data_IF_032328378282
#
_entry.id   IF_032328378282
#
_cell.length_a   1.000
_cell.length_b   1.000
_cell.length_c   1.000
_cell.angle_alpha   90.00
_cell.angle_beta   90.00
_cell.angle_gamma   90.00
#
_symmetry.space_group_name_H-M   'P 1'
#
loop_
_entity.id
_entity.type
_entity.pdbx_description
1 polymer ?
#
# COMPACT_ATOMS: atom_id res chain seq x y z
N UNK A 1 14.90 41.86 9.53
CA UNK A 1 14.79 40.72 9.73
C UNK A 1 15.26 39.75 9.08
N UNK A 2 14.54 39.31 7.75
CA UNK A 2 14.90 38.13 7.12
C UNK A 2 16.28 38.27 6.75
N UNK A 3 16.87 39.26 6.47
CA UNK A 3 18.67 39.20 5.94
C UNK A 3 19.82 38.62 6.78
N UNK A 4 19.28 39.39 8.25
CA UNK A 4 19.82 38.74 9.48
C UNK A 4 19.94 37.30 10.23
N UNK A 5 18.18 37.10 10.00
CA UNK A 5 18.56 35.55 9.99
C UNK A 5 18.82 34.64 9.05
N UNK A 6 18.57 34.78 7.75
CA UNK A 6 19.74 33.88 6.53
C UNK A 6 21.02 33.88 7.13
N UNK A 7 21.51 35.22 7.48
CA UNK A 7 23.05 35.62 7.67
C UNK A 7 23.29 34.80 9.27
N UNK A 8 22.57 34.86 10.32
CA UNK A 8 22.72 34.13 11.25
C UNK A 8 22.75 32.68 10.89
N UNK A 9 21.92 31.88 10.16
CA UNK A 9 21.56 30.63 9.97
C UNK A 9 23.48 30.14 8.93
N UNK A 10 23.52 30.80 8.41
CA UNK A 10 24.99 30.79 7.15
C UNK A 10 26.04 30.80 8.52
N UNK A 11 25.93 31.48 9.30
CA UNK A 11 27.51 31.63 10.29
C UNK A 11 27.22 30.38 11.16
N UNK A 12 25.86 30.58 11.55
CA UNK A 12 26.07 29.13 12.81
C UNK A 12 26.17 27.36 12.10
N UNK A 13 25.78 27.32 10.73
CA UNK A 13 25.97 26.71 9.19
C UNK A 13 27.80 26.21 9.43
N UNK A 14 28.35 27.72 8.79
CA UNK A 14 29.43 27.61 8.86
C UNK A 14 30.38 26.72 9.74
N UNK A 15 30.28 26.94 11.03
CA UNK A 15 30.98 26.96 12.59
C UNK A 15 30.68 25.14 12.93
N UNK A 16 29.22 24.61 12.49
CA UNK A 16 28.52 23.14 12.88
C UNK A 16 29.98 22.47 11.77
N UNK A 17 29.49 23.05 10.49
CA UNK A 17 30.09 22.67 9.11
C UNK A 17 31.05 22.01 9.35
N UNK A 18 32.29 23.21 10.02
CA UNK A 18 33.58 23.05 10.04
C UNK A 18 34.43 22.22 11.16
N UNK A 19 33.32 22.36 12.64
CA UNK A 19 33.81 21.53 13.00
C UNK A 19 33.26 19.86 13.36
N UNK A 20 32.46 20.10 12.98
CA UNK A 20 31.68 18.38 12.19
C UNK A 20 32.64 17.51 11.33
N UNK A 21 33.06 18.62 10.51
CA UNK A 21 34.34 18.36 9.15
C UNK A 21 35.76 17.55 9.80
N UNK A 22 35.87 18.72 11.05
CA UNK A 22 37.61 18.45 11.39
C UNK A 22 37.28 17.50 12.35
N UNK A 23 36.09 16.99 13.11
CA UNK A 23 35.79 15.65 14.19
C UNK A 23 36.06 14.68 12.93
N UNK A 24 35.49 14.46 12.19
CA UNK A 24 35.12 13.52 10.80
C UNK A 24 36.82 13.64 10.52
N UNK A 25 37.43 14.92 10.31
CA UNK A 25 38.99 14.29 9.70
C UNK A 25 39.91 13.56 10.92
N UNK A 26 39.70 14.06 11.76
CA UNK A 26 40.46 13.68 12.88
C UNK A 26 40.41 11.85 13.08
N UNK A 27 39.03 11.64 12.97
CA UNK A 27 38.66 9.89 13.25
C UNK A 27 39.34 9.09 11.90
N UNK A 28 39.19 9.99 10.75
CA UNK A 28 39.62 9.41 9.58
C UNK A 28 40.83 9.48 9.51
N UNK A 29 42.52 10.66 9.99
CA UNK A 29 43.71 11.01 10.36
C UNK A 29 43.92 9.72 11.36
N UNK A 30 43.15 9.33 12.75
CA UNK A 30 43.48 8.37 13.15
C UNK A 30 43.64 7.02 12.38
N UNK A 31 42.69 6.68 11.73
CA UNK A 31 42.40 5.52 11.05
C UNK A 31 43.44 4.96 9.54
N UNK A 32 43.79 6.00 8.90
CA UNK A 32 44.63 5.71 7.79
C UNK A 32 46.14 6.61 8.06
N UNK A 33 46.22 7.26 9.41
CA UNK A 33 47.97 7.69 9.31
C UNK A 33 48.08 8.49 7.84
N UNK A 34 47.35 8.89 6.92
CA UNK A 34 47.32 10.09 6.23
C UNK A 34 46.74 11.31 6.16
N UNK A 35 47.15 12.19 6.01
CA UNK A 35 46.30 13.31 5.91
C UNK A 35 45.41 13.84 4.78
N UNK A 36 45.62 12.91 3.46
CA UNK A 36 45.28 13.15 2.17
C UNK A 36 43.72 12.26 2.14
N UNK A 37 44.57 10.94 2.25
CA UNK A 37 43.35 9.86 2.74
C UNK A 37 42.43 10.74 3.92
N UNK A 38 42.48 10.85 4.98
CA UNK A 38 41.68 11.04 5.94
C UNK A 38 40.89 12.27 5.31
N UNK A 39 40.88 13.35 4.30
CA UNK A 39 39.69 14.20 3.64
C UNK A 39 38.76 13.56 3.05
N UNK A 40 39.34 12.24 1.80
CA UNK A 40 38.76 11.71 1.43
C UNK A 40 37.83 10.73 1.80
N UNK A 41 37.75 10.26 2.96
CA UNK A 41 37.63 9.48 3.81
C UNK A 41 35.85 9.82 4.21
N UNK A 42 35.72 10.54 5.59
CA UNK A 42 34.77 10.44 6.32
C UNK A 42 34.02 11.89 5.71
N UNK A 43 35.06 13.10 5.90
CA UNK A 43 34.53 14.42 5.02
C UNK A 43 34.03 14.33 3.98
N UNK A 44 34.32 13.64 3.25
CA UNK A 44 33.81 13.70 1.70
C UNK A 44 32.46 13.53 1.62
N UNK A 45 32.29 12.25 2.78
CA UNK A 45 30.53 11.87 2.82
C UNK A 45 29.37 12.71 3.40
N UNK A 46 30.16 13.24 4.93
CA UNK A 46 29.44 14.48 4.84
C UNK A 46 29.03 15.68 4.00
N UNK A 47 29.74 16.37 3.27
CA UNK A 47 30.05 17.51 2.29
C UNK A 47 28.95 17.22 1.13
N UNK A 48 29.18 15.91 0.48
CA UNK A 48 28.04 15.08 -0.04
C UNK A 48 26.78 15.46 -0.13
N UNK A 49 26.66 14.90 1.45
CA UNK A 49 25.31 14.50 2.01
C UNK A 49 24.38 15.98 2.40
N UNK A 50 25.69 16.80 2.56
CA UNK A 50 24.53 18.44 3.13
C UNK A 50 24.38 19.08 1.89
N UNK A 51 25.38 18.75 0.84
CA UNK A 51 25.18 19.45 -0.55
C UNK A 51 23.65 19.36 -1.09
N UNK A 52 23.70 17.67 -0.98
CA UNK A 52 22.35 17.03 -1.43
C UNK A 52 21.28 17.87 -0.51
N UNK A 53 21.06 17.58 0.57
CA UNK A 53 19.88 17.91 1.35
C UNK A 53 19.68 19.45 2.06
N UNK A 54 20.45 20.80 1.90
CA UNK A 54 20.18 21.92 2.09
C UNK A 54 20.27 22.74 0.65
N UNK A 55 19.34 23.86 1.02
CA UNK A 55 19.04 24.31 0.04
C UNK A 55 20.43 25.23 -0.74
N UNK A 56 20.60 24.98 -2.58
CA UNK A 56 21.53 25.72 -2.84
C UNK A 56 22.15 26.97 -2.38
N UNK A 57 21.50 27.78 -2.11
CA UNK A 57 22.08 29.09 -1.24
C UNK A 57 22.88 28.93 -0.05
N UNK A 58 23.17 27.62 0.56
CA UNK A 58 24.28 27.76 1.50
C UNK A 58 25.19 26.60 1.24
N UNK A 59 25.73 26.84 -0.37
CA UNK A 59 26.91 26.00 -1.16
C UNK A 59 27.96 26.56 -0.71
N UNK A 60 27.91 28.17 -1.17
CA UNK A 60 29.09 28.52 -1.05
C UNK A 60 29.84 28.97 0.75
N UNK A 61 29.01 28.42 1.33
CA UNK A 61 29.07 28.54 2.49
C UNK A 61 29.79 27.30 3.43
N UNK A 62 29.51 26.31 2.69
CA UNK A 62 29.83 25.21 2.80
C UNK A 62 31.15 25.10 1.90
N UNK A 63 31.52 25.18 1.02
CA UNK A 63 32.57 25.33 -0.01
C UNK A 63 33.87 26.25 0.78
N UNK A 64 33.52 27.42 1.29
CA UNK A 64 34.35 28.38 1.40
C UNK A 64 34.49 27.98 2.72
N UNK A 65 34.12 27.51 4.06
CA UNK A 65 34.86 26.80 4.79
C UNK A 65 35.92 25.74 4.90
N UNK A 66 34.95 24.55 4.03
CA UNK A 66 36.18 23.28 3.23
C UNK A 66 37.54 24.00 3.23
N UNK A 67 37.13 24.92 1.77
CA UNK A 67 38.24 25.79 1.20
C UNK A 67 39.69 26.09 2.46
N UNK A 68 38.88 26.89 3.65
CA UNK A 68 39.32 27.56 4.82
C UNK A 68 40.52 26.15 5.61
N UNK A 69 39.66 25.12 5.85
CA UNK A 69 40.22 23.70 6.49
C UNK A 69 41.55 23.39 5.91
N UNK A 70 41.14 23.20 4.30
CA UNK A 70 42.11 22.83 3.36
C UNK A 70 43.36 23.10 3.35
N UNK A 71 43.08 24.81 2.99
CA UNK A 71 44.22 25.30 3.21
C UNK A 71 45.12 25.21 4.95
N UNK A 72 43.95 25.63 6.05
CA UNK A 72 44.79 25.65 7.41
C UNK A 72 45.32 24.03 7.48
N UNK A 73 45.01 23.10 6.72
CA UNK A 73 45.75 21.83 7.04
C UNK A 73 46.97 21.79 5.95
N UNK A 74 46.92 22.69 4.90
CA UNK A 74 48.02 22.90 4.03
C UNK A 74 49.23 23.80 4.69
N UNK A 75 49.13 24.92 5.77
CA UNK A 75 49.73 25.64 5.99
C UNK A 75 50.60 25.40 7.48
N UNK A 76 49.87 23.70 8.20
CA UNK A 76 50.15 22.67 9.54
C UNK A 76 51.07 21.72 8.70
N UNK A 77 51.13 21.72 7.59
CA UNK A 77 51.79 20.88 7.09
C UNK A 77 51.07 19.34 7.10
N UNK A 78 50.20 19.13 7.91
CA UNK A 78 49.26 17.79 7.73
C UNK A 78 49.07 17.41 6.28
N UNK A 79 48.73 17.68 5.48
CA UNK A 79 48.45 17.92 4.09
C UNK A 79 49.48 18.44 3.06
N UNK A 80 49.71 17.51 1.98
CA UNK A 80 51.11 18.33 1.34
C UNK A 80 50.56 18.65 -0.33
N UNK A 81 49.66 18.30 -0.44
CA UNK A 81 49.18 18.39 -2.31
C UNK A 81 48.02 19.37 -2.51
N UNK A 82 48.05 21.01 -2.79
CA UNK A 82 47.46 21.66 -3.10
C UNK A 82 46.26 21.21 -3.92
N UNK A 83 46.06 20.00 -4.87
CA UNK A 83 44.86 19.87 -5.46
C UNK A 83 44.09 19.41 -4.84
N UNK A 84 44.29 18.78 -3.61
CA UNK A 84 42.89 18.79 -3.02
C UNK A 84 42.09 19.80 -2.75
N UNK A 85 42.29 20.83 -2.81
CA UNK A 85 41.40 22.20 -2.37
C UNK A 85 40.22 21.92 -4.00
N UNK A 86 40.44 21.39 -5.16
CA UNK A 86 39.81 21.29 -5.92
C UNK A 86 38.41 19.89 -5.92
N UNK A 87 38.96 19.02 -4.20
CA UNK A 87 37.76 18.05 -3.88
C UNK A 87 36.10 18.58 -4.07
N UNK A 88 36.31 19.80 -3.35
CA UNK A 88 34.64 20.27 -3.04
C UNK A 88 33.98 20.57 -4.09
N UNK A 89 34.74 21.30 -4.88
CA UNK A 89 33.67 21.81 -6.45
C UNK A 89 33.60 20.46 -7.22
N UNK A 90 34.36 19.46 -6.87
CA UNK A 90 33.93 18.30 -7.69
C UNK A 90 32.71 17.34 -7.28
N UNK A 91 32.69 17.52 -6.15
CA UNK A 91 31.32 17.16 -5.35
C UNK A 91 29.75 18.07 -5.38
N UNK A 92 29.73 19.14 -6.23
CA UNK A 92 29.04 19.92 -7.08
C UNK A 92 28.08 19.15 -8.28
N UNK A 93 28.50 18.88 -9.00
CA UNK A 93 28.47 18.20 -10.08
C UNK A 93 26.98 17.06 -9.86
N UNK A 94 27.78 16.20 -8.89
CA UNK A 94 26.32 14.80 -8.22
C UNK A 94 25.61 15.26 -7.38
N UNK A 95 26.09 16.18 -6.31
CA UNK A 95 24.91 16.97 -5.88
C UNK A 95 23.62 17.72 -6.86
N UNK A 96 24.38 18.40 -7.54
CA UNK A 96 23.70 19.23 -8.31
C UNK A 96 22.75 18.40 -9.33
N UNK A 97 23.24 17.24 -9.79
CA UNK A 97 22.07 16.11 -10.40
C UNK A 97 21.35 15.54 -9.61
N UNK A 98 21.55 15.37 -8.26
CA UNK A 98 21.09 14.51 -7.21
C UNK A 98 19.42 15.38 -7.10
N UNK A 99 19.83 16.67 -6.54
CA UNK A 99 19.05 17.64 -6.09
C UNK A 99 17.87 17.84 -6.83
N UNK A 100 18.23 17.99 -8.96
CA UNK A 100 17.19 18.12 -9.82
C UNK A 100 16.76 17.15 -9.71
N UNK A 101 16.86 15.64 -9.78
CA UNK A 101 15.59 14.40 -9.74
C UNK A 101 15.22 14.38 -8.10
N UNK A 102 15.58 15.31 -7.05
CA UNK A 102 14.97 14.59 -5.98
C UNK A 102 13.46 14.97 -6.07
N UNK A 103 12.93 15.96 -5.77
CA UNK A 103 11.22 15.96 -6.04
C UNK A 103 10.61 14.73 -7.06
N UNK A 104 10.92 13.94 -7.90
CA UNK A 104 10.73 13.41 -8.69
C UNK A 104 10.48 12.02 -7.82
N UNK A 105 11.12 11.74 -6.87
CA UNK A 105 11.08 10.53 -5.69
C UNK A 105 10.38 10.86 -4.87
N UNK A 106 9.26 10.61 -4.45
CA UNK A 106 8.48 10.92 -3.09
C UNK A 106 8.39 9.46 -1.73
N UNK A 107 9.26 8.80 -2.31
CA UNK A 107 9.42 7.12 -1.68
C UNK A 107 10.62 7.76 -1.12
N UNK A 108 10.97 6.91 0.49
CA UNK A 108 12.56 7.35 0.71
C UNK A 108 13.08 5.69 0.49
N UNK A 109 12.77 4.58 0.09
CA UNK A 109 13.27 4.01 -0.42
C UNK A 109 14.14 4.32 -2.03
N UNK A 110 13.17 5.22 -2.70
CA UNK A 110 13.83 5.61 -3.62
C UNK A 110 14.87 6.69 -3.72
N UNK A 111 14.37 7.64 -2.79
CA UNK A 111 15.44 8.45 -2.57
C UNK A 111 16.50 7.79 -1.88
N UNK A 112 17.11 6.88 -1.24
CA UNK A 112 18.26 6.14 -0.57
C UNK A 112 18.39 5.51 -1.80
N UNK A 113 18.03 5.40 -2.53
CA UNK A 113 18.88 4.73 -4.49
C UNK A 113 19.27 6.01 -5.07
N UNK A 114 18.45 6.81 -4.59
CA UNK A 114 18.97 8.09 -5.67
C UNK A 114 20.30 8.46 -4.76
N UNK A 115 20.20 8.54 -3.81
CA UNK A 115 21.29 9.07 -2.87
C UNK A 115 22.67 7.74 -2.88
N UNK A 116 22.60 6.51 -2.84
CA UNK A 116 23.60 5.33 -3.62
C UNK A 116 24.29 5.65 -4.51
N UNK A 117 23.29 6.45 -5.62
CA UNK A 117 23.58 6.67 -7.35
C UNK A 117 24.50 8.05 -6.96
N UNK A 118 24.51 8.78 -6.26
CA UNK A 118 24.95 10.29 -6.19
C UNK A 118 26.55 9.72 -5.65
N UNK A 119 26.05 8.98 -4.11
CA UNK A 119 27.62 8.49 -3.91
C UNK A 119 28.61 7.42 -4.73
N UNK A 120 28.14 6.35 -5.30
CA UNK A 120 28.89 6.04 -6.60
C UNK A 120 29.32 6.70 -7.22
N UNK A 121 28.80 8.12 -8.32
CA UNK A 121 28.94 9.12 -9.10
C UNK A 121 30.09 9.98 -8.87
N UNK A 122 29.74 10.38 -7.19
CA UNK A 122 30.77 10.94 -6.49
C UNK A 122 32.06 10.49 -6.36
N UNK A 123 32.15 9.15 -5.71
CA UNK A 123 33.53 8.34 -5.89
C UNK A 123 34.09 7.96 -7.22
N UNK A 124 33.58 7.74 -8.30
CA UNK A 124 33.97 7.81 -9.25
C UNK A 124 34.75 8.94 -10.13
N UNK A 125 33.36 10.26 -9.79
CA UNK A 125 33.87 11.68 -10.23
C UNK A 125 35.64 11.99 -9.51
N UNK A 126 35.80 11.89 -8.40
CA UNK A 126 36.61 11.72 -7.43
C UNK A 126 38.04 10.71 -7.84
N UNK A 127 38.08 9.39 -8.19
CA UNK A 127 38.87 8.78 -8.75
C UNK A 127 39.15 9.16 -9.89
N UNK A 128 38.70 8.97 -10.89
CA UNK A 128 38.95 9.58 -12.46
C UNK A 128 39.68 10.93 -12.41
N UNK A 129 39.10 12.13 -11.51
CA UNK A 129 39.69 13.37 -11.89
C UNK A 129 40.92 13.86 -11.29
N UNK A 130 40.62 13.41 -9.82
CA UNK A 130 41.42 13.75 -8.59
C UNK A 130 42.56 12.20 -8.82
N UNK A 131 42.37 11.16 -8.84
CA UNK A 131 43.46 9.73 -8.67
C UNK A 131 44.25 9.94 -9.67
N UNK A 132 44.59 10.25 -11.09
CA UNK A 132 45.50 10.59 -11.79
C UNK A 132 46.80 11.50 -11.38
N UNK A 133 46.48 12.73 -10.49
CA UNK A 133 47.23 13.48 -9.73
C UNK A 133 47.45 13.49 -8.21
N UNK A 134 46.75 12.95 -7.88
CA UNK A 134 47.39 12.77 -6.47
C UNK A 134 48.30 11.47 -6.08
N UNK A 135 48.94 11.63 -4.98
CA UNK A 135 50.13 10.69 -5.04
C UNK A 135 49.70 9.40 -4.44
N UNK A 136 47.89 9.20 -4.23
CA UNK A 136 47.37 8.25 -3.80
C UNK A 136 46.82 7.04 -5.31
N UNK A 137 46.81 6.00 -5.00
CA UNK A 137 46.46 5.30 -6.14
C UNK A 137 44.82 5.71 -6.22
N UNK A 138 44.46 5.05 -7.44
CA UNK A 138 43.07 5.41 -8.25
C UNK A 138 41.93 4.72 -7.38
N UNK A 139 42.93 3.14 -6.64
CA UNK A 139 41.79 2.25 -6.22
C UNK A 139 41.41 3.13 -4.60
N UNK A 140 42.00 3.29 -3.96
CA UNK A 140 42.22 4.07 -2.43
C UNK A 140 41.67 5.15 -2.69
N UNK A 141 42.04 6.07 -3.64
CA UNK A 141 40.88 7.12 -3.68
C UNK A 141 39.16 7.09 -3.98
N UNK A 142 39.01 5.77 -4.91
CA UNK A 142 37.71 5.51 -5.06
C UNK A 142 36.82 5.01 -3.61
N UNK A 143 37.75 3.91 -2.90
CA UNK A 143 37.16 2.96 -1.74
C UNK A 143 37.14 4.22 -0.52
N UNK A 144 37.85 4.99 -0.42
CA UNK A 144 37.96 6.39 0.68
C UNK A 144 36.60 6.86 0.41
N UNK A 145 36.57 7.37 -0.96
CA UNK A 145 35.17 8.25 -1.07
C UNK A 145 34.16 7.73 -0.98
N UNK A 146 34.11 6.16 -1.62
CA UNK A 146 32.55 5.81 -1.15
C UNK A 146 32.27 4.64 -0.24
N UNK A 147 33.44 4.92 0.57
CA UNK A 147 32.97 4.29 1.98
C UNK A 147 32.53 5.20 3.08
N UNK A 148 33.63 6.69 2.76
CA UNK A 148 32.45 7.59 3.74
C UNK A 148 31.39 8.11 3.03
N UNK A 149 30.69 7.82 2.11
CA UNK A 149 29.94 8.07 1.13
C UNK A 149 28.69 7.59 1.96
N UNK A 150 28.66 6.09 1.74
CA UNK A 150 27.72 5.34 1.93
C UNK A 150 27.90 5.39 3.02
N UNK A 151 28.34 5.42 4.19
CA UNK A 151 28.49 5.42 5.62
C UNK A 151 27.45 6.98 6.16
N UNK A 152 27.61 8.27 5.51
CA UNK A 152 27.06 9.41 6.62
C UNK A 152 26.46 9.67 5.52
N UNK A 153 26.42 9.88 4.18
CA UNK A 153 24.95 10.10 3.38
C UNK A 153 23.70 9.57 3.47
N UNK A 154 23.42 8.79 3.62
CA UNK A 154 22.32 7.66 4.31
C UNK A 154 22.16 8.28 5.81
N UNK A 155 22.68 8.41 6.49
CA UNK A 155 23.17 8.27 8.14
C UNK A 155 22.21 9.63 8.26
N UNK A 156 23.25 10.44 7.38
CA UNK A 156 22.95 12.42 7.46
C UNK A 156 21.22 12.50 7.02
N UNK A 157 20.78 11.86 5.95
CA UNK A 157 19.50 11.91 5.70
C UNK A 157 18.63 11.41 6.61
N UNK A 158 18.98 9.82 7.31
CA UNK A 158 18.23 9.88 8.50
C UNK A 158 18.02 10.86 9.48
N UNK A 159 19.02 11.81 9.73
CA UNK A 159 18.43 12.54 10.75
C UNK A 159 17.74 13.70 10.02
N UNK A 160 18.35 14.07 9.38
CA UNK A 160 17.42 14.99 8.31
C UNK A 160 15.87 15.14 8.04
N UNK A 161 15.77 13.43 7.85
CA UNK A 161 14.63 12.91 7.72
C UNK A 161 13.72 13.26 9.03
N UNK A 162 14.15 12.72 10.25
CA UNK A 162 13.84 12.74 11.17
C UNK A 162 13.53 14.21 11.86
N UNK A 163 14.27 15.22 11.80
CA UNK A 163 14.20 16.09 12.08
C UNK A 163 13.18 17.29 11.49
N UNK A 164 12.77 17.03 10.18
CA UNK A 164 11.96 17.52 9.60
C UNK A 164 10.26 16.67 9.57
N UNK A 165 10.56 15.62 9.58
CA UNK A 165 9.10 14.90 10.93
C UNK A 165 8.84 15.59 12.50
N UNK A 166 9.54 15.19 12.62
CA UNK A 166 9.42 16.08 14.40
C UNK A 166 8.77 17.43 13.89
N UNK A 167 9.36 17.86 13.20
CA UNK A 167 9.05 19.72 13.00
C UNK A 167 7.28 19.89 12.20
N UNK A 168 7.23 19.13 11.10
CA UNK A 168 6.02 19.05 11.10
C UNK A 168 5.11 18.55 11.60
N UNK A 169 5.30 17.09 12.59
CA UNK A 169 4.38 17.20 13.64
C UNK A 169 4.08 17.91 14.59
N UNK A 170 4.85 18.98 14.81
CA UNK A 170 4.59 19.91 15.86
C UNK A 170 3.91 21.08 15.18
N UNK A 171 4.11 21.24 14.48
CA UNK A 171 3.22 22.38 13.42
C UNK A 171 1.80 21.72 13.39
N UNK A 172 1.66 20.49 12.71
CA UNK A 172 -0.01 20.13 12.19
C UNK A 172 -0.85 19.64 13.57
N UNK A 173 -0.23 19.04 14.20
CA UNK A 173 -0.67 17.71 15.16
C UNK A 173 -1.63 16.47 14.79
N UNK A 174 -0.96 16.78 13.31
CA UNK A 174 -1.66 15.59 12.62
C UNK A 174 -0.59 14.24 12.57
N UNK A 175 -0.86 13.05 13.13
CA UNK A 175 -0.16 11.65 12.80
C UNK A 175 -0.11 11.88 11.47
N UNK A 176 1.58 11.82 11.30
CA UNK A 176 1.70 11.28 9.89
C UNK A 176 1.80 9.77 9.68
N UNK A 177 1.58 9.00 8.29
CA UNK A 177 1.45 7.70 8.28
C UNK A 177 2.89 6.85 8.07
N UNK A 178 3.95 7.67 8.67
CA UNK A 178 5.14 7.75 8.93
C UNK A 178 5.66 7.27 9.98
N UNK A 179 6.00 6.25 11.08
CA UNK A 179 6.79 6.28 12.17
C UNK A 179 8.42 7.06 12.60
N UNK A 180 8.28 8.03 13.29
CA UNK A 180 9.51 8.61 14.04
C UNK A 180 10.41 8.09 14.20
N UNK A 181 11.60 8.11 14.88
CA UNK A 181 12.84 7.24 14.84
C UNK A 181 12.32 6.72 15.92
N UNK A 182 11.54 6.05 16.58
CA UNK A 182 11.19 4.75 17.70
C UNK A 182 12.16 5.11 18.85
N UNK A 183 12.01 5.23 19.57
CA UNK A 183 12.80 5.37 20.82
C UNK A 183 12.94 3.62 21.17
N UNK A 184 12.43 2.35 20.79
CA UNK A 184 12.37 1.42 20.74
C UNK A 184 13.47 0.80 19.52
N UNK A 185 13.94 1.38 18.20
CA UNK A 185 15.17 1.21 17.16
C UNK A 185 16.05 1.66 18.01
N UNK A 186 16.68 2.78 18.82
CA UNK A 186 17.55 3.46 19.84
C UNK A 186 17.80 2.26 20.06
N UNK A 187 17.21 1.71 21.53
CA UNK A 187 16.97 0.63 22.46
C UNK A 187 17.73 -1.02 21.86
N UNK A 188 16.73 -1.31 20.98
CA UNK A 188 16.93 -2.14 20.40
C UNK A 188 18.79 -2.22 19.66
N UNK A 189 19.05 -1.17 18.76
CA UNK A 189 20.74 -0.80 18.16
C UNK A 189 21.54 -0.67 19.15
N UNK A 190 21.20 -0.22 20.85
CA UNK A 190 22.42 -0.27 21.56
C UNK A 190 21.98 -1.16 22.56
N UNK A 191 21.38 -2.43 22.51
CA UNK A 191 21.34 -3.37 23.00
C UNK A 191 22.20 -4.43 22.36
N UNK A 192 21.96 -4.51 21.00
CA UNK A 192 22.50 -5.69 19.81
C UNK A 192 24.09 -4.75 19.72
N UNK A 193 24.22 -3.91 19.48
CA UNK A 193 25.56 -3.20 19.64
C UNK A 193 26.75 -3.48 20.95
N UNK A 194 25.99 -3.29 21.98
CA UNK A 194 26.42 -3.63 23.40
C UNK A 194 27.05 -5.02 23.38
N UNK A 195 25.73 -5.97 22.96
CA UNK A 195 25.98 -7.52 23.20
C UNK A 195 27.06 -7.87 21.97
N UNK A 196 27.27 -6.89 20.82
CA UNK A 196 28.24 -6.96 19.95
C UNK A 196 29.76 -6.96 20.22
N UNK A 197 29.89 -5.63 21.15
CA UNK A 197 31.18 -5.69 21.74
C UNK A 197 31.28 -6.41 22.67
N UNK A 198 30.85 -6.65 23.88
CA UNK A 198 30.81 -7.85 25.06
C UNK A 198 31.28 -9.27 23.98
N UNK A 199 30.85 -9.90 23.21
CA UNK A 199 31.01 -10.85 22.06
C UNK A 199 32.36 -10.73 21.68
N UNK A 200 32.84 -9.75 21.53
CA UNK A 200 33.86 -9.63 20.92
C UNK A 200 34.91 -9.66 21.72
N UNK A 201 34.79 -8.87 22.93
CA UNK A 201 36.04 -8.49 23.74
C UNK A 201 36.18 -10.20 24.45
N UNK A 202 35.30 -11.26 24.40
CA UNK A 202 35.09 -12.16 25.74
C UNK A 202 35.18 -13.32 24.46
N UNK A 203 35.39 -13.33 22.96
CA UNK A 203 35.77 -14.16 21.66
C UNK A 203 37.28 -13.97 20.85
N UNK A 204 37.30 -12.79 20.99
CA UNK A 204 38.77 -12.06 19.97
C UNK A 204 40.19 -12.68 19.95
N UNK A 205 40.67 -13.61 21.36
CA UNK A 205 41.66 -14.06 21.24
C UNK A 205 41.82 -14.95 19.83
N UNK A 206 40.55 -15.70 19.72
CA UNK A 206 41.08 -17.25 18.45
C UNK A 206 39.96 -17.56 17.57
N UNK A 207 39.41 -16.35 17.11
CA UNK A 207 38.32 -16.40 15.88
C UNK A 207 37.76 -15.13 15.33
N UNK A 208 38.76 -14.73 14.58
CA UNK A 208 38.67 -13.53 13.94
C UNK A 208 37.98 -13.71 12.86
N UNK A 209 37.93 -14.92 11.98
CA UNK A 209 36.75 -14.62 11.16
C UNK A 209 35.33 -14.91 11.29
N UNK A 210 35.08 -15.40 12.96
CA UNK A 210 33.58 -15.50 13.25
C UNK A 210 33.12 -14.26 13.57
N UNK A 211 33.70 -13.43 13.72
CA UNK A 211 33.81 -12.05 14.18
C UNK A 211 32.69 -11.20 12.84
N UNK A 212 33.20 -11.34 11.80
CA UNK A 212 32.50 -10.83 10.29
C UNK A 212 31.20 -11.41 10.76
N UNK A 213 30.78 -12.48 11.22
CA UNK A 213 28.88 -12.62 10.72
C UNK A 213 28.44 -12.12 12.23
N UNK A 214 29.17 -12.01 13.29
CA UNK A 214 28.15 -10.98 14.01
C UNK A 214 28.24 -9.74 14.12
N UNK A 215 28.89 -9.26 13.40
CA UNK A 215 28.64 -7.39 12.54
C UNK A 215 27.28 -7.23 11.53
N UNK A 216 27.17 -8.13 10.20
CA UNK A 216 25.91 -8.60 9.99
C UNK A 216 24.95 -9.08 10.36
N UNK A 217 24.83 -9.99 11.28
CA UNK A 217 23.85 -10.33 12.13
C UNK A 217 22.64 -8.91 11.86
N UNK A 218 23.29 -8.14 13.10
CA UNK A 218 22.21 -6.86 13.41
C UNK A 218 21.82 -5.95 12.40
N UNK A 219 22.50 -6.00 10.72
CA UNK A 219 22.06 -5.51 9.62
C UNK A 219 20.26 -6.32 9.49
N UNK A 220 20.62 -7.49 9.21
CA UNK A 220 19.18 -7.86 9.20
C UNK A 220 18.60 -8.05 9.89
N UNK A 221 18.55 -7.87 11.39
CA UNK A 221 17.35 -7.89 12.37
C UNK A 221 16.70 -6.30 12.53
N UNK A 222 17.76 -5.66 12.46
CA UNK A 222 17.23 -4.08 12.43
C UNK A 222 17.01 -3.45 10.78
N UNK A 223 16.88 -4.35 9.88
CA UNK A 223 16.20 -4.31 8.62
C UNK A 223 15.06 -4.86 8.83
N UNK A 224 14.47 -5.96 9.29
CA UNK A 224 13.59 -6.83 9.31
C UNK A 224 12.64 -5.62 10.29
N UNK A 225 13.05 -5.43 11.30
CA UNK A 225 12.00 -4.54 12.53
C UNK A 225 12.08 -3.35 11.98
N UNK A 226 12.72 -2.51 11.55
CA UNK A 226 12.44 -1.37 11.41
C UNK A 226 12.80 -0.53 10.05
N UNK A 227 12.92 -1.72 8.76
CA UNK A 227 13.21 -0.90 7.71
C UNK A 227 14.53 -0.66 7.28
N UNK A 228 14.52 0.67 6.20
CA UNK A 228 15.83 1.35 5.87
C UNK A 228 16.24 2.14 7.46
N UNK A 229 15.46 2.56 8.14
CA UNK A 229 16.18 3.30 9.10
C UNK A 229 16.92 2.61 9.82
N UNK A 230 16.50 1.14 10.57
CA UNK A 230 17.53 0.19 10.73
C UNK A 230 18.46 -0.54 10.43
N UNK A 231 18.02 -0.67 8.92
CA UNK A 231 19.64 -0.91 7.78
C UNK A 231 20.44 0.36 7.73
N UNK A 232 20.37 1.27 8.21
CA UNK A 232 21.47 2.71 8.72
C UNK A 232 21.78 2.66 8.94
N UNK A 233 20.71 2.46 10.58
CA UNK A 233 21.35 2.89 11.83
C UNK A 233 22.54 1.73 11.99
N UNK A 234 22.11 0.35 11.93
CA UNK A 234 23.18 -0.62 12.09
C UNK A 234 24.00 -0.81 11.16
N UNK A 235 24.33 -0.05 9.93
CA UNK A 235 25.35 0.02 9.27
C UNK A 235 26.13 0.83 9.97
N UNK A 236 25.85 2.12 10.15
CA UNK A 236 27.25 2.78 11.14
C UNK A 236 27.01 1.95 12.52
N UNK A 237 26.48 1.50 12.87
CA UNK A 237 26.96 1.23 14.38
C UNK A 237 27.55 0.15 14.16
N UNK A 238 27.68 -0.75 12.89
CA UNK A 238 28.12 -1.95 13.03
C UNK A 238 29.70 -1.89 12.39
N UNK A 239 29.69 -0.55 11.60
CA UNK A 239 31.44 -0.19 11.38
C UNK A 239 31.99 0.52 12.36
N UNK A 240 31.30 1.48 13.51
CA UNK A 240 31.67 1.68 14.72
C UNK A 240 32.40 0.32 15.65
N UNK A 241 31.42 -0.56 15.33
CA UNK A 241 31.69 -2.02 16.15
C UNK A 241 33.41 -2.15 15.27
N UNK A 242 33.27 -2.69 14.02
CA UNK A 242 34.70 -3.04 13.01
C UNK A 242 35.84 -2.42 13.38
N UNK A 243 35.88 -0.55 13.73
CA UNK A 243 36.51 0.16 13.82
C UNK A 243 37.42 0.11 15.56
N UNK A 244 36.28 -0.27 16.44
CA UNK A 244 37.00 -0.69 17.45
C UNK A 244 37.40 -1.92 17.60
N UNK A 245 37.35 -2.53 16.58
CA UNK A 245 37.85 -4.12 16.76
C UNK A 245 39.54 -4.38 16.28
N UNK A 246 39.43 -3.25 14.79
CA UNK A 246 40.76 -2.85 14.11
C UNK A 246 42.05 -2.32 15.80
N UNK A 247 40.89 -1.43 16.88
CA UNK A 247 42.33 -0.72 17.48
C UNK A 247 42.56 -2.10 18.54
N UNK A 248 41.29 -2.69 18.94
CA UNK A 248 41.51 -3.48 20.12
C UNK A 248 42.05 -5.00 19.80
N UNK A 249 42.36 -5.58 18.84
CA UNK A 249 42.54 -6.48 18.32
C UNK A 249 43.75 -6.43 17.21
N UNK A 250 43.99 -5.33 16.86
CA UNK A 250 44.56 -5.39 15.54
C UNK A 250 44.38 -5.89 14.08
N UNK A 251 43.00 -6.36 14.04
CA UNK A 251 42.76 -6.90 12.93
C UNK A 251 42.41 -6.14 12.18
N UNK A 252 42.14 -6.38 10.40
CA UNK A 252 42.48 -5.38 9.37
C UNK A 252 43.70 -4.62 9.66
N UNK A 253 44.64 -5.54 9.20
CA UNK A 253 46.18 -5.00 8.84
C UNK A 253 46.00 -3.72 7.44
N UNK A 254 45.50 -4.12 6.82
CA UNK A 254 45.26 -3.06 5.87
C UNK A 254 44.15 -2.20 5.82
N UNK A 255 44.35 -1.07 5.08
CA UNK A 255 43.31 -0.05 5.46
C UNK A 255 42.51 -0.51 4.41
N UNK A 256 42.77 -1.04 3.15
CA UNK A 256 42.10 -1.58 2.00
C UNK A 256 40.84 -2.32 2.47
N UNK A 257 41.62 -3.22 3.03
CA UNK A 257 40.64 -4.30 3.91
C UNK A 257 39.48 -3.77 4.42
N UNK A 258 39.55 -2.98 5.16
CA UNK A 258 39.08 -2.02 6.21
C UNK A 258 38.19 -1.25 5.68
N UNK A 259 38.14 -0.65 4.90
CA UNK A 259 37.07 -0.20 4.05
C UNK A 259 36.30 -0.55 3.23
N UNK A 260 36.86 -2.22 2.42
CA UNK A 260 36.12 -2.56 1.73
C UNK A 260 35.13 -3.62 2.66
N UNK A 261 35.33 -3.72 3.81
CA UNK A 261 34.47 -4.36 4.92
C UNK A 261 33.30 -3.30 5.76
N UNK A 262 33.53 -2.00 5.56
CA UNK A 262 32.88 -1.04 6.46
C UNK A 262 31.98 -0.45 5.01
N UNK A 263 32.71 -0.68 3.43
CA UNK A 263 31.25 -0.12 2.66
C UNK A 263 30.43 -1.46 2.53
N UNK A 264 30.80 -2.74 2.18
CA UNK A 264 30.24 -4.07 1.91
C UNK A 264 29.44 -3.93 3.48
N UNK A 265 29.64 -3.64 4.44
CA UNK A 265 28.71 -3.66 5.66
C UNK A 265 27.33 -3.04 5.43
N UNK A 266 27.78 -1.78 5.42
CA UNK A 266 27.62 -0.38 5.03
C UNK A 266 26.32 -0.86 3.92
N UNK A 267 26.53 -1.27 2.82
CA UNK A 267 25.89 -1.55 1.84
C UNK A 267 25.16 -2.20 1.72
N UNK A 268 25.14 -4.13 2.44
CA UNK A 268 24.05 -4.86 3.16
C UNK A 268 23.18 -4.29 4.33
N UNK A 269 23.62 -3.46 4.91
CA UNK A 269 22.11 -2.78 6.04
C UNK A 269 21.58 -1.91 5.17
N UNK A 270 21.90 -1.08 4.23
CA UNK A 270 20.82 -0.64 3.15
C UNK A 270 20.05 -1.45 2.13
N UNK A 271 20.81 -2.23 1.83
CA UNK A 271 19.88 -2.85 0.78
C UNK A 271 19.12 -3.58 0.86
N UNK A 272 19.39 -4.57 2.37
CA UNK A 272 18.54 -5.20 3.06
C UNK A 272 17.50 -4.16 3.72
N UNK A 273 17.59 -2.81 4.28
CA UNK A 273 16.57 -2.06 4.80
C UNK A 273 15.53 -1.65 3.50
N UNK A 274 16.75 -1.09 2.30
CA UNK A 274 15.27 -0.67 1.14
C UNK A 274 14.68 -1.68 0.72
N UNK A 275 14.81 -3.43 0.72
CA UNK A 275 14.40 -4.38 0.26
C UNK A 275 13.03 -4.89 0.84
N UNK A 276 13.54 -4.60 1.93
CA UNK A 276 12.65 -5.11 3.31
C UNK A 276 11.31 -3.91 3.56
N UNK A 277 11.95 -2.89 3.29
CA UNK A 277 10.76 -1.55 2.94
C UNK A 277 10.04 -1.49 2.21
N UNK A 278 10.45 -2.05 0.94
CA UNK A 278 9.39 -1.89 0.18
C UNK A 278 8.65 -3.24 0.09
N UNK A 279 8.63 -4.34 0.42
CA UNK A 279 8.23 -5.19 0.79
C UNK A 279 7.30 -5.33 1.97
N UNK A 280 7.20 -4.62 2.89
CA UNK A 280 6.56 -4.18 3.81
C UNK A 280 5.52 -3.00 3.41
N UNK A 281 5.69 -2.06 2.43
CA UNK A 281 5.23 -1.25 1.80
C UNK A 281 3.87 -2.23 0.95
N UNK A 282 4.64 -3.17 -0.03
CA UNK A 282 4.04 -3.47 -1.11
C UNK A 282 2.69 -4.56 -0.37
N UNK A 283 3.18 -5.39 1.01
CA UNK A 283 2.12 -5.98 1.70
C UNK A 283 1.09 -5.32 2.07
N UNK A 284 1.87 -4.12 2.65
CA UNK A 284 0.25 -3.06 2.74
C UNK A 284 -0.58 -2.61 2.40
N UNK A 285 -0.12 -2.24 0.52
CA UNK A 285 -0.89 -1.74 0.16
C UNK A 285 -2.18 -2.96 -0.50
N UNK A 286 -1.30 -4.22 -0.76
CA UNK A 286 -1.78 -5.30 -1.09
C UNK A 286 -3.55 -5.62 0.29
N UNK A 287 -3.05 -5.54 1.42
CA UNK A 287 -4.32 -5.55 2.21
C UNK A 287 -4.98 -4.64 2.68
N UNK A 288 -4.63 -3.49 2.20
CA UNK A 288 -6.24 -2.38 1.79
C UNK A 288 -6.70 -2.57 0.53
N UNK A 289 -5.78 -2.86 -0.44
CA UNK A 289 -6.57 -2.99 -1.98
C UNK A 289 -7.85 -4.30 -1.09
N UNK A 290 -7.20 -5.31 -1.11
CA UNK A 290 -7.68 -6.49 -0.36
C UNK A 290 -9.56 -6.04 0.52
N UNK A 291 -9.15 -5.34 1.77
CA UNK A 291 -9.91 -5.37 2.36
C UNK A 291 -11.11 -4.17 1.77
N UNK A 292 -10.61 -3.64 0.62
CA UNK A 292 -11.76 -2.56 -0.04
C UNK A 292 -12.26 -3.22 -0.85
N UNK A 293 -11.46 -4.33 -1.54
CA UNK A 293 -12.76 -5.01 -2.39
C UNK A 293 -13.34 -5.83 -1.28
N UNK A 294 -13.32 -6.46 -0.28
CA UNK A 294 -14.04 -7.17 0.35
C UNK A 294 -15.46 -5.84 0.59
N UNK A 295 -15.19 -5.10 0.83
CA UNK A 295 -16.17 -3.94 0.79
C UNK A 295 -17.02 -3.56 0.16
N UNK A 296 -16.27 -3.60 -1.06
CA UNK A 296 -17.34 -3.33 -2.00
C UNK A 296 -18.30 -4.40 -2.52
N UNK A 297 -17.79 -5.70 -2.32
CA UNK A 297 -18.39 -7.42 -2.41
C UNK A 297 -19.60 -7.25 -1.59
N UNK A 298 -19.30 -7.06 -0.56
CA UNK A 298 -20.56 -6.65 0.68
C UNK A 298 -21.46 -5.77 0.05
N UNK A 299 -20.94 -4.44 0.05
CA UNK A 299 -21.74 -3.69 -0.17
C UNK A 299 -22.75 -3.93 -1.76
N UNK A 300 -22.63 -4.65 -3.00
CA UNK A 300 -23.03 -4.48 -4.08
C UNK A 300 -24.13 -6.24 -3.58
N UNK A 301 -23.56 -7.06 -2.77
CA UNK A 301 -24.47 -8.25 -2.15
C UNK A 301 -25.69 -7.62 -1.69
N UNK A 302 -25.58 -6.70 -0.69
CA UNK A 302 -26.83 -5.77 0.09
C UNK A 302 -27.31 -5.04 -0.61
N UNK A 303 -26.87 -4.43 -2.19
CA UNK A 303 -27.53 -4.00 -3.21
C UNK A 303 -28.50 -4.86 -3.76
N UNK A 304 -27.73 -6.00 -4.06
CA UNK A 304 -28.69 -7.13 -4.92
C UNK A 304 -29.68 -7.55 -4.32
N UNK A 305 -29.54 -7.61 -2.77
CA UNK A 305 -30.45 -8.39 -2.32
C UNK A 305 -31.83 -7.22 -1.86
N UNK A 306 -31.51 -6.02 -1.47
CA UNK A 306 -32.44 -4.89 -1.41
C UNK A 306 -32.81 -4.68 -3.10
N UNK A 307 -32.43 -4.82 -4.15
CA UNK A 307 -32.99 -4.60 -5.30
C UNK A 307 -34.16 -6.13 -5.66
N UNK A 308 -33.75 -7.32 -5.32
CA UNK A 308 -34.85 -7.90 -5.53
C UNK A 308 -36.05 -7.81 -4.66
N UNK A 309 -35.58 -7.73 -2.92
CA UNK A 309 -36.70 -7.28 -2.48
C UNK A 309 -38.19 -5.83 -2.79
N UNK A 310 -37.16 -5.36 -3.10
CA UNK A 310 -37.86 -3.99 -4.30
C UNK A 310 -38.56 -4.38 -4.94
N UNK A 311 -38.02 -4.85 -6.31
CA UNK A 311 -38.84 -5.63 -7.39
C UNK A 311 -39.53 -6.59 -6.89
N UNK A 312 -39.48 -7.72 -5.88
CA UNK A 312 -41.18 -8.09 -5.22
C UNK A 312 -42.32 -7.23 -4.86
N UNK A 313 -41.72 -6.00 -3.47
CA UNK A 313 -42.62 -4.90 -3.24
C UNK A 313 -43.69 -4.64 -4.46
N UNK A 314 -42.81 -4.15 -5.27
CA UNK A 314 -42.95 -3.75 -6.75
C UNK A 314 -43.79 -4.17 -7.11
N UNK A 315 -44.02 -5.73 -7.43
CA UNK A 315 -44.86 -6.98 -7.70
C UNK A 315 -46.06 -6.92 -7.21
N UNK A 316 -45.96 -6.82 -5.83
CA UNK A 316 -47.59 -7.11 -4.70
C UNK A 316 -47.95 -6.08 -5.15
N UNK A 317 -47.69 -5.05 -5.15
CA UNK A 317 -48.59 -3.81 -5.27
C UNK A 317 -48.87 -3.64 -6.58
N UNK A 318 -48.44 -3.80 -7.51
CA UNK A 318 -49.08 -3.77 -8.96
C UNK A 318 -49.88 -4.89 -9.66
N UNK A 319 -50.09 -6.16 -8.44
CA UNK A 319 -50.81 -7.26 -8.47
C UNK A 319 -52.06 -6.88 -7.82
N UNK A 320 -51.77 -6.14 -6.67
CA UNK A 320 -52.48 -5.85 -5.71
C UNK A 320 -53.92 -4.74 -6.40
N UNK A 321 -53.22 -3.95 -6.83
CA UNK A 321 -53.56 -2.34 -7.56
C UNK A 321 -54.65 -3.05 -8.97
N UNK A 322 -53.93 -4.23 -9.90
CA UNK A 322 -54.85 -4.29 -11.10
C UNK A 322 -55.97 -5.41 -10.10
N UNK A 323 -55.37 -6.04 -9.24
CA UNK A 323 -56.83 -6.73 -8.86
C UNK A 323 -57.84 -5.92 -8.22
N UNK A 324 -57.72 -5.10 -7.58
CA UNK A 324 -58.95 -4.01 -6.84
C UNK A 324 -59.83 -3.25 -8.25
N UNK A 325 -58.62 -2.76 -8.78
CA UNK A 325 -59.25 -1.58 -9.48
C UNK A 325 -60.21 -2.45 -10.91
N UNK A 326 -59.39 -3.24 -11.73
CA UNK A 326 -59.68 -4.05 -12.61
C UNK A 326 -60.68 -4.96 -12.92
N UNK A 327 -60.32 -5.57 -11.62
CA UNK A 327 -61.68 -6.73 -10.92
C UNK A 327 -62.63 -6.10 -10.71
N UNK A 328 -63.08 -5.04 -9.90
CA UNK A 328 -64.15 -4.73 -9.12
C UNK A 328 -64.66 -3.75 -10.74
N UNK A 329 -64.06 -3.34 -11.52
CA UNK A 329 -64.53 -2.36 -12.63
C UNK A 329 -65.13 -3.76 -13.68
N UNK A 330 -64.60 -5.34 -14.15
CA UNK A 330 -65.46 -5.69 -14.97
C UNK A 330 -66.39 -6.49 -14.07
N UNK A 331 -66.71 -6.61 -13.03
CA UNK A 331 -67.37 -7.14 -12.31
C UNK A 331 -68.79 -6.44 -12.29
N UNK A 332 -68.60 -4.65 -12.43
CA UNK A 332 -69.87 -3.90 -12.60
C UNK A 332 -69.91 -3.71 -14.08
N UNK A 333 -69.20 -4.10 -14.96
CA UNK A 333 -69.54 -4.02 -16.37
C UNK A 333 -70.42 -5.57 -16.36
N UNK A 334 -70.01 -6.57 -15.89
CA UNK A 334 -70.86 -7.91 -15.49
C UNK A 334 -72.24 -7.76 -15.54
N UNK A 335 -72.56 -7.36 -14.74
CA UNK A 335 -73.83 -7.21 -13.74
C UNK A 335 -74.05 -5.89 -14.15
N UNK A 336 -73.88 -5.02 -14.97
CA UNK A 336 -75.23 -3.99 -16.06
C UNK A 336 -75.25 -4.85 -17.19
N UNK A 337 -74.13 -5.33 -17.82
CA UNK A 337 -74.99 -6.47 -19.05
C UNK A 337 -75.84 -7.26 -19.03
N UNK A 338 -76.05 -8.20 -17.41
CA UNK A 338 -76.94 -9.20 -17.10
C UNK A 338 -78.15 -8.58 -16.70
N UNK A 339 -78.07 -7.27 -16.38
CA UNK A 339 -79.34 -6.02 -16.44
C UNK A 339 -80.09 -5.54 -17.37
N UNK A 340 -79.19 -5.12 -18.40
CA UNK A 340 -79.63 -4.85 -19.73
C UNK A 340 -80.35 -6.05 -20.45
N UNK A 341 -79.57 -7.54 -19.91
CA UNK A 341 -79.99 -8.48 -21.15
C UNK A 341 -81.66 -9.03 -19.97
N UNK A 342 -81.86 -8.65 -18.75
CA UNK A 342 -82.43 -9.60 -18.42
C UNK A 342 -84.28 -8.30 -18.92
N UNK A 343 -83.67 -7.37 -18.87
CA UNK A 343 -84.87 -5.85 -19.23
C UNK A 343 -84.58 -5.42 -20.81
N UNK A 344 -83.86 -6.01 -21.90
CA UNK A 344 -83.99 -6.09 -23.25
C UNK A 344 -85.49 -5.63 -24.15
N UNK A 345 -85.36 -5.18 -24.27
CA UNK A 345 -86.45 -4.27 -25.35
C UNK A 345 -86.85 -5.16 -26.75
N UNK A 346 -85.48 -5.52 -27.11
CA UNK A 346 -85.85 -5.58 -28.20
C UNK A 346 -84.58 -6.96 -28.84
N UNK A 347 -84.53 -7.72 -29.46
CA UNK A 347 -83.08 -8.82 -29.96
C UNK A 347 -81.95 -8.41 -30.43
N UNK A 348 -81.66 -7.12 -30.46
CA UNK A 348 -80.51 -6.60 -31.12
C UNK A 348 -79.87 -5.81 -29.65
N UNK A 349 -80.54 -5.62 -28.54
CA UNK A 349 -80.26 -5.03 -27.19
C UNK A 349 -79.40 -6.04 -26.72
N UNK A 350 -80.23 -7.60 -26.81
CA UNK A 350 -80.42 -8.35 -26.23
C UNK A 350 -78.78 -9.40 -26.43
N UNK A 351 -78.59 -9.47 -28.00
CA UNK A 351 -76.98 -9.49 -28.24
C UNK A 351 -76.15 -9.05 -28.52
N UNK A 352 -76.01 -7.31 -27.97
CA UNK A 352 -75.55 -6.62 -27.79
C UNK A 352 -75.11 -6.45 -26.45
N UNK A 353 -75.75 -7.00 -25.61
CA UNK A 353 -75.77 -7.25 -23.76
C UNK A 353 -74.98 -8.21 -24.06
N UNK A 354 -74.98 -9.70 -24.56
CA UNK A 354 -74.37 -10.57 -24.41
C UNK A 354 -72.51 -10.74 -24.56
N UNK A 355 -72.69 -9.94 -25.68
CA UNK A 355 -71.84 -9.46 -26.87
C UNK A 355 -70.59 -8.49 -25.57
N UNK A 356 -71.42 -8.13 -24.71
CA UNK A 356 -70.74 -6.60 -23.46
C UNK A 356 -70.05 -8.00 -22.70
N UNK A 357 -70.70 -8.79 -22.35
CA UNK A 357 -70.96 -9.97 -20.84
C UNK A 357 -69.67 -10.52 -21.83
N UNK A 358 -69.98 -11.22 -22.65
CA UNK A 358 -68.43 -12.17 -23.45
C UNK A 358 -66.81 -11.27 -23.44
N UNK A 359 -67.17 -9.96 -23.85
CA UNK A 359 -65.96 -9.52 -23.91
C UNK A 359 -65.38 -9.32 -22.83
N UNK A 360 -66.15 -8.66 -21.35
CA UNK A 360 -65.88 -8.72 -20.29
C UNK A 360 -65.06 -9.96 -19.21
N UNK A 361 -66.17 -10.57 -19.71
CA UNK A 361 -65.28 -12.16 -19.34
C UNK A 361 -64.17 -12.62 -19.87
N UNK A 362 -63.76 -12.26 -21.41
CA UNK A 362 -62.37 -12.26 -21.84
C UNK A 362 -61.36 -11.80 -21.60
N UNK A 363 -62.04 -10.27 -20.96
CA UNK A 363 -61.09 -9.78 -20.67
C UNK A 363 -60.80 -9.66 -19.23
N UNK A 364 -61.67 -10.12 -18.30
CA UNK A 364 -61.71 -11.14 -16.67
C UNK A 364 -60.43 -12.28 -16.99
N UNK A 365 -60.82 -13.30 -18.01
CA UNK A 365 -59.84 -14.60 -18.15
C UNK A 365 -58.14 -13.62 -18.37
N UNK A 366 -58.14 -12.70 -19.24
CA UNK A 366 -56.73 -11.93 -19.36
C UNK A 366 -56.07 -11.73 -18.27
N UNK A 367 -56.58 -10.73 -17.46
CA UNK A 367 -56.43 -9.88 -16.04
C UNK A 367 -55.72 -10.98 -15.45
N UNK A 368 -56.99 -11.93 -14.85
CA UNK A 368 -56.40 -13.13 -14.09
C UNK A 368 -55.38 -13.61 -14.48
N UNK A 369 -54.75 -14.50 -15.94
CA UNK A 369 -53.58 -14.35 -16.60
C UNK A 369 -52.37 -13.92 -16.22
N UNK A 370 -52.07 -12.35 -15.99
CA UNK A 370 -51.64 -11.39 -15.86
C UNK A 370 -50.98 -11.47 -14.74
N UNK A 371 -52.07 -11.38 -13.50
CA UNK A 371 -52.18 -11.59 -12.21
C UNK A 371 -51.18 -12.61 -11.85
N UNK A 372 -51.54 -13.74 -12.13
CA UNK A 372 -51.00 -14.75 -11.85
C UNK A 372 -49.38 -15.53 -12.53
N UNK A 373 -48.94 -14.61 -13.70
CA UNK A 373 -47.71 -14.22 -13.83
C UNK A 373 -46.99 -13.00 -13.24
N UNK A 374 -47.93 -11.91 -12.43
CA UNK A 374 -47.35 -11.11 -11.64
C UNK A 374 -46.86 -11.53 -10.64
N UNK A 375 -47.72 -12.30 -9.67
CA UNK A 375 -47.82 -12.87 -8.48
C UNK A 375 -49.30 -13.11 -8.26
N UNK A 376 -49.44 -14.72 -7.60
CA UNK A 376 -50.29 -15.37 -8.01
C UNK A 376 -50.72 -15.09 -6.30
N UNK A 377 -52.07 -14.60 -6.54
CA UNK A 377 -52.64 -14.34 -5.15
C UNK A 377 -52.59 -15.17 -4.24
N UNK A 378 -53.11 -16.67 -5.05
CA UNK A 378 -52.89 -17.72 -4.09
C UNK A 378 -51.99 -18.17 -2.58
N UNK A 379 -50.60 -17.21 -3.09
CA UNK A 379 -49.76 -17.33 -1.79
C UNK A 379 -49.85 -16.52 -1.14
N UNK A 380 -50.78 -15.53 -0.79
CA UNK A 380 -50.84 -14.69 0.54
C UNK A 380 -51.83 -14.99 0.83
N UNK A 381 -52.96 -15.94 0.32
CA UNK A 381 -54.34 -16.28 0.97
C UNK A 381 -53.77 -17.48 2.02
N UNK A 382 -53.13 -19.01 1.53
CA UNK A 382 -52.78 -19.96 1.82
C UNK A 382 -51.07 -20.34 1.72
N UNK A 383 -50.92 -21.16 3.20
CA UNK A 383 -49.23 -22.04 3.14
C UNK A 383 -48.99 -22.28 1.45
N UNK A 384 -47.48 -22.70 1.51
CA UNK A 384 -47.02 -23.11 -0.09
C UNK A 384 -47.73 -24.28 -0.49
N UNK A 385 -47.03 -25.30 0.58
CA UNK A 385 -48.00 -26.54 0.02
C UNK A 385 -49.55 -26.54 -0.09
N UNK A 386 -50.43 -25.92 0.37
CA UNK A 386 -51.76 -25.87 0.04
C UNK A 386 -51.78 -24.99 -1.65
N UNK A 387 -50.97 -24.27 -1.57
CA UNK A 387 -50.69 -23.25 -2.95
C UNK A 387 -50.37 -24.06 -4.31
N UNK A 388 -49.26 -25.20 -3.54
CA UNK A 388 -48.73 -26.40 -4.87
C UNK A 388 -49.97 -26.92 -5.22
N UNK A 389 -50.95 -27.34 -4.37
CA UNK A 389 -52.00 -28.64 -4.42
C UNK A 389 -52.77 -27.84 -5.37
N UNK A 390 -53.16 -26.50 -4.77
CA UNK A 390 -54.05 -25.58 -5.95
C UNK A 390 -54.26 -25.69 -6.74
N UNK A 391 -52.36 -24.84 -7.26
CA UNK A 391 -51.73 -25.16 -8.32
C UNK A 391 -52.02 -26.29 -9.38
N UNK A 392 -52.04 -27.13 -8.93
CA UNK A 392 -51.83 -28.77 -9.79
C UNK A 392 -53.27 -28.89 -10.13
N UNK A 393 -54.27 -28.85 -9.46
CA UNK A 393 -55.63 -28.68 -9.03
C UNK A 393 -56.02 -27.83 -10.56
N UNK A 394 -55.78 -26.51 -10.97
CA UNK A 394 -55.77 -25.69 -12.19
C UNK A 394 -55.68 -26.20 -13.24
N UNK A 395 -54.60 -26.72 -13.51
CA UNK A 395 -54.25 -27.62 -14.79
C UNK A 395 -54.88 -28.88 -15.26
N UNK A 396 -55.98 -29.10 -13.92
CA UNK A 396 -56.91 -30.41 -14.35
C UNK A 396 -56.82 -31.84 -15.06
N UNK A 397 -55.08 -32.05 -14.84
CA UNK A 397 -55.01 -33.41 -15.26
C UNK A 397 -55.56 -34.30 -15.09
N UNK A 398 -56.34 -34.96 -14.05
CA UNK A 398 -57.51 -35.93 -14.22
C UNK A 398 -58.11 -35.45 -15.30
N UNK A 399 -58.31 -35.15 -15.77
CA UNK A 399 -59.33 -34.58 -17.26
C UNK A 399 -58.90 -34.65 -18.40
N UNK A 400 -57.56 -34.66 -18.24
CA UNK A 400 -56.39 -35.06 -19.15
C UNK A 400 -56.57 -36.73 -19.65
N UNK A 401 -56.67 -37.06 -18.18
CA UNK A 401 -56.48 -38.89 -18.37
C UNK A 401 -54.85 -39.17 -17.19
N UNK A 402 -53.87 -37.81 -16.86
CA UNK A 402 -52.77 -37.91 -16.18
C UNK A 402 -53.04 -37.88 -14.92
N UNK A 403 -52.32 -38.70 -14.29
CA UNK A 403 -52.07 -39.52 -12.96
C UNK A 403 -51.04 -38.39 -12.60
N UNK A 404 -51.51 -37.31 -11.21
CA UNK A 404 -50.58 -36.39 -10.54
C UNK A 404 -50.41 -37.00 -9.29
N UNK A 405 -49.50 -37.12 -8.60
CA UNK A 405 -48.74 -37.03 -7.35
C UNK A 405 -48.10 -36.15 -7.14
N UNK A 406 -48.44 -34.96 -5.98
CA UNK A 406 -47.60 -33.97 -5.00
C UNK A 406 -47.05 -34.79 -3.79
N UNK A 407 -45.48 -34.98 -3.92
CA UNK A 407 -45.28 -35.62 -2.88
C UNK A 407 -44.10 -33.66 -1.98
N UNK A 408 -45.26 -33.42 -1.02
CA UNK A 408 -44.32 -32.54 -0.34
C UNK A 408 -43.38 -32.54 1.10
N UNK A 409 -42.15 -32.39 1.35
CA UNK A 409 -41.52 -32.76 2.56
C UNK A 409 -40.85 -31.59 2.90
N UNK A 410 -41.02 -30.51 3.23
CA UNK A 410 -40.70 -29.36 3.23
C UNK A 410 -40.96 -28.66 4.70
N UNK A 411 -40.14 -29.43 5.97
CA UNK A 411 -40.75 -28.36 6.98
C UNK A 411 -39.00 -28.04 7.50
N UNK A 412 -39.24 -26.51 8.03
CA UNK A 412 -40.45 -25.68 8.26
C UNK A 412 -40.65 -24.50 6.45
N UNK A 413 -41.95 -24.51 6.66
CA UNK A 413 -41.28 -23.33 5.37
C UNK A 413 -41.13 -22.19 5.23
N UNK A 414 -40.23 -22.06 3.97
CA UNK A 414 -39.21 -20.94 4.18
C UNK A 414 -39.93 -19.52 4.60
N UNK A 415 -39.59 -18.98 5.62
CA UNK A 415 -40.31 -17.98 6.22
C UNK A 415 -39.80 -16.47 5.62
N UNK A 416 -39.24 -16.16 4.20
CA UNK A 416 -38.93 -15.70 3.39
C UNK A 416 -39.75 -15.27 2.30
N UNK A 417 -40.72 -14.73 2.54
CA UNK A 417 -41.82 -14.67 1.12
C UNK A 417 -41.30 -14.93 -0.11
N UNK A 418 -39.72 -14.24 -0.99
CA UNK A 418 -39.15 -14.58 -1.75
C UNK A 418 -39.20 -15.76 -2.30
N UNK A 419 -38.43 -16.41 -1.53
CA UNK A 419 -38.50 -18.13 -1.41
C UNK A 419 -39.24 -18.94 -1.74
N UNK A 420 -40.75 -18.59 -1.09
CA UNK A 420 -41.87 -19.01 -1.16
C UNK A 420 -42.44 -18.80 -2.87
N UNK A 421 -42.26 -17.93 -3.27
CA UNK A 421 -42.81 -17.48 -4.48
C UNK A 421 -41.50 -17.73 -5.27
N UNK A 422 -40.58 -18.05 -4.95
CA UNK A 422 -39.46 -18.37 -6.66
C UNK A 422 -39.62 -19.99 -6.77
N UNK A 423 -39.62 -20.55 -5.48
CA UNK A 423 -40.48 -21.96 -5.56
C UNK A 423 -42.03 -22.63 -6.16
N UNK A 424 -42.95 -21.53 -6.20
CA UNK A 424 -44.11 -21.72 -6.51
C UNK A 424 -44.00 -21.39 -8.09
N UNK A 425 -42.95 -20.67 -8.57
CA UNK A 425 -42.73 -19.98 -10.01
C UNK A 425 -41.85 -21.27 -10.89
N UNK A 426 -41.44 -22.18 -9.78
CA UNK A 426 -40.78 -22.85 -10.40
C UNK A 426 -40.85 -24.01 -10.86
N UNK A 427 -42.28 -24.09 -9.72
CA UNK A 427 -43.30 -25.72 -9.76
C UNK A 427 -43.86 -25.45 -11.26
N UNK A 428 -44.35 -24.26 -10.95
CA UNK A 428 -45.61 -24.00 -12.17
C UNK A 428 -45.13 -23.89 -13.40
N UNK A 429 -43.64 -23.45 -13.81
CA UNK A 429 -43.21 -23.43 -15.14
C UNK A 429 -42.60 -24.89 -15.27
N UNK A 430 -42.27 -25.58 -14.58
CA UNK A 430 -41.88 -27.07 -14.82
C UNK A 430 -43.37 -27.74 -15.26
N UNK A 431 -44.28 -27.76 -14.11
CA UNK A 431 -45.29 -28.14 -14.37
C UNK A 431 -46.50 -27.44 -16.28
N UNK A 432 -45.62 -26.46 -16.59
CA UNK A 432 -46.44 -25.77 -17.78
C UNK A 432 -45.79 -26.39 -18.69
N UNK A 433 -44.42 -26.49 -18.62
CA UNK A 433 -43.60 -27.54 -19.29
C UNK A 433 -43.68 -28.67 -20.00
N UNK A 434 -44.10 -29.56 -18.35
CA UNK A 434 -44.40 -31.11 -18.82
C UNK A 434 -45.92 -31.27 -19.53
N UNK A 435 -46.84 -30.11 -18.90
CA UNK A 435 -47.79 -30.50 -20.16
C UNK A 435 -47.88 -29.87 -21.23
N UNK A 436 -47.15 -28.90 -21.99
CA UNK A 436 -47.26 -28.48 -23.11
C UNK A 436 -46.10 -29.89 -23.93
N UNK A 437 -45.18 -30.54 -23.22
CA UNK A 437 -44.23 -30.98 -24.18
C UNK A 437 -43.98 -32.30 -23.61
N UNK A 438 -44.40 -32.76 -22.63
CA UNK A 438 -43.42 -34.23 -22.07
C UNK A 438 -44.41 -35.79 -22.45
N UNK A 439 -45.80 -34.77 -22.62
CA UNK A 439 -46.87 -35.97 -23.04
C UNK A 439 -47.08 -37.30 -21.99
N UNK A 440 -46.63 -36.75 -20.55
CA UNK A 440 -46.90 -37.53 -19.81
C UNK A 440 -48.17 -38.00 -19.62
N UNK A 441 -48.12 -39.58 -18.83
CA UNK A 441 -49.50 -39.91 -18.07
C UNK A 441 -49.29 -40.08 -16.50
N UNK A 442 -47.95 -39.82 -16.34
CA UNK A 442 -47.87 -40.07 -14.59
C UNK A 442 -46.94 -38.77 -14.18
N UNK A 443 -47.43 -37.85 -13.47
CA UNK A 443 -46.54 -36.71 -13.03
C UNK A 443 -46.51 -36.77 -11.62
#
# INVERSE_FOLDING_TARGET
MWQLRSMGLSLFLAIFYSLSWLALWTISFYLSDDGLHAVLLLPQGLRLALMILLPRRYWPVLLLAECALLGWLYNQQLQTTVLITLSPFLSLIPAWLTQRFWHHYTLYWQRLLLLLTAVTGNSLLHGLVLGFWLPLPFTQTLLASFTGGILLVPFTYLIYEYLKQQHISNLFSQQMPDPPLRTSLLIWCSLIFAIGVCVQMAIAPNMERLLLIFVFLPNVFMAYKFGWQGGVLAAVLGSLMITVTRQASGAFHDLAELELFLSTQALLGMTLGIAISRQQQLAQHLHRYRNQLEQELQTRRKLLERLVHTEEDVRKEIARELHDEIGQNITAIQIQAMLVNRSAPTPAAQLAANQISSLSQRIHQTTRQLLRQLRPPVLDEMPLDQALQHLADEFAFAEQGINFQLDYALPPTPGEDAVVFTLYRLVQELLNNINKHANARNI
#
